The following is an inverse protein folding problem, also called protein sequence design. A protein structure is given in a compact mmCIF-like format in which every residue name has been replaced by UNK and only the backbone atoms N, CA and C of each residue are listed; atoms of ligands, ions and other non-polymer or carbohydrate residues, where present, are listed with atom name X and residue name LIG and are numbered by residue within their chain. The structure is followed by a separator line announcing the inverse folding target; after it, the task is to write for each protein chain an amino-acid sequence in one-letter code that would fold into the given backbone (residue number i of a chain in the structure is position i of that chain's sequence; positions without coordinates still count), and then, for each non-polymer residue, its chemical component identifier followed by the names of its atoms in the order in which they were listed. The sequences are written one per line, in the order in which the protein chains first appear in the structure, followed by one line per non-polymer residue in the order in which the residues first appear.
data_IF_105900403505
#
_entry.id   IF_105900403505
#
_cell.length_a   1.000
_cell.length_b   1.000
_cell.length_c   1.000
_cell.angle_alpha   90.00
_cell.angle_beta   90.00
_cell.angle_gamma   90.00
#
_symmetry.space_group_name_H-M   'P 1'
#
loop_
_entity.id
_entity.type
_entity.pdbx_description
1 polymer ?
#
# COMPACT_ATOMS: atom_id res chain seq x y z
N UNK A 1 5.06 14.80 6.73
CA UNK A 1 5.30 13.54 6.17
C UNK A 1 4.76 13.27 5.07
N UNK A 2 5.59 12.17 3.89
CA UNK A 2 5.22 12.57 2.77
C UNK A 2 4.32 11.37 2.72
N UNK A 3 3.29 11.06 2.16
CA UNK A 3 2.14 10.57 2.31
C UNK A 3 2.78 9.69 1.03
N UNK A 4 2.78 9.87 -0.40
CA UNK A 4 3.15 9.26 -1.57
C UNK A 4 4.32 8.37 -1.25
N UNK A 5 5.53 8.79 -1.16
CA UNK A 5 6.74 7.88 -0.57
C UNK A 5 6.21 7.04 0.63
N UNK A 6 5.39 7.38 1.65
CA UNK A 6 5.07 6.14 2.41
C UNK A 6 4.51 4.97 1.72
N UNK A 7 3.12 5.27 0.41
CA UNK A 7 2.31 4.83 -0.12
C UNK A 7 3.24 3.56 -0.77
N UNK A 8 4.52 4.24 -1.56
CA UNK A 8 5.38 3.42 -2.84
C UNK A 8 6.08 2.33 -1.74
N UNK A 9 6.98 3.47 -0.43
CA UNK A 9 7.87 2.20 0.31
C UNK A 9 7.17 0.83 0.72
N UNK A 10 5.47 1.02 1.42
CA UNK A 10 4.47 -0.01 1.40
C UNK A 10 4.87 -1.28 0.16
N UNK A 11 4.05 -0.95 -0.77
CA UNK A 11 4.54 -1.31 -2.20
C UNK A 11 5.75 -1.88 -1.91
N UNK A 12 6.44 -1.64 -2.12
CA UNK A 12 7.65 -2.15 -2.29
C UNK A 12 8.28 -3.35 -1.32
N UNK A 13 7.74 -2.85 -0.27
CA UNK A 13 8.23 -3.89 0.57
C UNK A 13 7.05 -5.30 0.26
N UNK A 14 6.38 -5.17 -0.28
CA UNK A 14 5.14 -6.39 -0.34
C UNK A 14 6.12 -7.21 -1.78
N UNK A 15 6.84 -6.40 -2.59
CA UNK A 15 7.17 -7.01 -4.06
C UNK A 15 6.37 -6.90 -5.23
N UNK A 16 5.43 -6.55 -4.79
CA UNK A 16 4.18 -6.59 -5.88
C UNK A 16 4.21 -5.68 -6.82
N UNK A 17 3.52 -5.55 -7.92
CA UNK A 17 3.27 -4.50 -9.14
C UNK A 17 2.26 -3.75 -8.48
N UNK A 18 2.37 -2.59 -9.39
CA UNK A 18 1.52 -1.58 -8.77
C UNK A 18 -0.34 -2.12 -9.08
N UNK A 19 -0.19 -3.50 -10.20
CA UNK A 19 -1.00 -3.38 -10.65
C UNK A 19 -2.24 -4.29 -9.56
N UNK A 20 -1.01 -5.58 -9.00
CA UNK A 20 -1.21 -6.76 -8.10
C UNK A 20 -1.24 -5.75 -6.82
N UNK A 21 -0.86 -4.76 -6.08
CA UNK A 21 -0.84 -4.12 -5.20
C UNK A 21 -2.14 -3.13 -4.96
N UNK A 22 -2.43 -2.48 -6.28
CA UNK A 22 -3.71 -2.46 -6.40
C UNK A 22 -5.11 -3.05 -5.63
N UNK A 23 -5.03 -4.11 -6.75
CA UNK A 23 -5.76 -5.33 -6.18
C UNK A 23 -6.27 -5.95 -5.02
N UNK A 24 -4.59 -6.41 -4.34
CA UNK A 24 -5.02 -6.91 -3.43
C UNK A 24 -5.78 -5.70 -1.92
N UNK A 25 -5.59 -4.47 -1.92
CA UNK A 25 -6.50 -3.94 -1.50
C UNK A 25 -7.60 -3.15 -2.23
N UNK A 26 -8.06 -3.76 -3.07
CA UNK A 26 -9.53 -3.22 -3.82
C UNK A 26 -9.62 -1.88 -3.74
N UNK A 27 -8.13 -1.55 -4.52
CA UNK A 27 -8.04 -0.05 -5.37
C UNK A 27 -8.06 -0.08 -6.75
N UNK A 28 -8.55 1.01 -7.27
CA UNK A 28 -8.19 1.46 -8.83
C UNK A 28 -6.48 1.56 -8.98
N UNK A 29 -6.01 0.86 -9.68
CA UNK A 29 -4.75 0.90 -10.49
C UNK A 29 -4.58 2.41 -10.68
N UNK A 30 -5.26 2.93 -11.12
CA UNK A 30 -5.01 4.17 -11.56
C UNK A 30 -4.72 5.50 -10.14
N UNK A 31 -5.61 4.84 -9.57
CA UNK A 31 -5.74 5.73 -8.07
C UNK A 31 -4.52 5.23 -7.62
N UNK A 32 -4.19 3.94 -7.12
CA UNK A 32 -2.65 3.90 -6.71
C UNK A 32 -1.76 4.21 -7.74
N UNK A 33 -2.01 4.91 -8.62
CA UNK A 33 -0.28 5.60 -9.69
C UNK A 33 -0.81 7.32 -9.48
N UNK A 34 -1.78 7.78 -8.96
CA UNK A 34 -1.85 9.02 -8.69
C UNK A 34 -1.57 9.31 -7.23
N UNK A 35 -1.45 8.69 -6.33
CA UNK A 35 -0.82 8.50 -5.08
C UNK A 35 0.26 8.62 -4.94
N UNK A 36 0.75 7.58 -5.62
CA UNK A 36 2.42 7.36 -5.82
C UNK A 36 3.35 8.51 -6.54
N UNK A 37 2.40 9.15 -7.42
CA UNK A 37 2.96 10.30 -8.47
C UNK A 37 2.81 11.58 -7.48
N UNK A 38 1.96 11.50 -6.26
CA UNK A 38 1.87 12.75 -5.20
C UNK A 38 0.95 13.77 -6.38
N UNK A 39 0.15 13.18 -7.21
CA UNK A 39 -1.36 13.95 -8.05
C UNK A 39 -2.51 13.95 -7.18
N UNK A 40 -2.46 12.98 -6.11
CA UNK A 40 -3.50 13.21 -5.26
C UNK A 40 -2.55 12.58 -4.05
N UNK A 41 -3.38 12.50 -2.83
CA UNK A 41 -3.16 11.92 -1.61
C UNK A 41 -4.06 11.03 -0.99
N UNK A 42 -3.78 9.87 -0.66
CA UNK A 42 -4.76 8.57 0.02
C UNK A 42 -5.36 9.67 1.94
N UNK A 43 -6.42 9.17 2.07
CA UNK A 43 -6.26 9.37 3.50
C UNK A 43 -5.36 8.92 4.26
N UNK A 44 -5.21 9.10 5.41
CA UNK A 44 -4.42 8.75 6.36
C UNK A 44 -4.46 7.81 6.71
N UNK A 45 -5.63 7.67 7.11
CA UNK A 45 -5.99 6.33 7.66
C UNK A 45 -6.12 4.76 6.90
N UNK A 46 -6.34 5.50 5.51
CA UNK A 46 -6.14 4.47 4.16
C UNK A 46 -4.69 3.60 4.15
N UNK A 47 -3.61 4.35 4.87
CA UNK A 47 -2.27 3.96 4.53
C UNK A 47 -2.10 3.34 6.15
N UNK A 48 -2.08 4.08 7.13
CA UNK A 48 -2.61 3.56 8.31
C UNK A 48 -2.89 2.06 8.34
N UNK A 49 -3.96 1.60 7.58
CA UNK A 49 -4.97 0.37 7.44
C UNK A 49 -4.07 -0.36 6.63
N UNK A 50 -3.59 0.56 5.00
CA UNK A 50 -2.45 -1.00 4.81
C UNK A 50 -1.43 -1.49 5.71
N UNK A 51 -1.00 -0.84 6.28
CA UNK A 51 0.09 -0.87 7.32
C UNK A 51 -0.03 -1.78 8.35
N UNK A 52 -1.13 -1.98 8.64
CA UNK A 52 -1.68 -3.26 9.49
C UNK A 52 -1.99 -4.20 9.27
N UNK A 53 -2.38 -4.52 7.96
CA UNK A 53 -2.95 -5.41 7.25
C UNK A 53 -1.57 -6.18 6.94
N UNK A 54 -0.53 -5.30 6.30
CA UNK A 54 0.85 -5.75 6.34
C UNK A 54 1.51 -6.34 6.86
N UNK A 55 1.60 -5.96 7.87
CA UNK A 55 1.63 -6.30 9.01
C UNK A 55 1.27 -7.43 9.97
N UNK A 56 -0.25 -7.82 9.45
CA UNK A 56 -0.93 -8.69 9.92
C UNK A 56 -0.31 -10.36 9.45
N UNK A 57 0.34 -9.46 8.34
CA UNK A 57 0.12 -11.41 6.91
C UNK A 57 2.03 -10.98 7.07
N UNK A 58 2.55 -10.41 7.72
CA UNK A 58 4.00 -10.64 7.97
C UNK A 58 3.71 -12.04 9.10
N UNK A 59 3.02 -11.79 10.01
CA UNK A 59 2.72 -12.31 12.01
C UNK A 59 2.15 -13.84 10.95
N UNK A 60 1.45 -13.66 10.46
CA UNK A 60 0.92 -15.27 9.68
C UNK A 60 1.62 -15.92 9.15
N UNK A 61 2.65 -15.23 8.71
CA UNK A 61 3.45 -16.07 7.78
C UNK A 61 4.50 -16.42 8.30
N UNK A 62 5.16 -15.99 9.64
CA UNK A 62 5.96 -16.66 10.57
C UNK A 62 5.65 -17.53 11.50
N UNK A 63 3.92 -17.27 11.52
CA UNK A 63 3.43 -18.57 12.40
C UNK A 63 3.48 -19.91 11.88
N UNK A 64 4.64 -20.81 12.40
CA UNK A 64 4.44 -22.17 11.68
C UNK A 64 4.62 -23.24 12.80
#
# INVERSE_FOLDING_TARGET
MDISGRIKELRKETGLSQSKFAAKFGIPVRTLQQWEQGISAPPEYVVRMMAYIMELEKMGEKDD
#
